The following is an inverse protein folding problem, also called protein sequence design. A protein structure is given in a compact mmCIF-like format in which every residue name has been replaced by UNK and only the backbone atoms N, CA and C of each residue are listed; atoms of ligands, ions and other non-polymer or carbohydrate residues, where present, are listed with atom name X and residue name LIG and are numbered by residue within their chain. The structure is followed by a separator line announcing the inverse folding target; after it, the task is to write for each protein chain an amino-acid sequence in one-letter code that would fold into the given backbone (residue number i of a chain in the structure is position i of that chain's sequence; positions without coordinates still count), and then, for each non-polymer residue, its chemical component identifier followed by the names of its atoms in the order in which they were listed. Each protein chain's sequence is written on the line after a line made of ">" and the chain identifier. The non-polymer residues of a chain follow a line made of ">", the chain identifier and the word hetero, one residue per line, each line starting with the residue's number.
data_IF_464367893920
#
_entry.id   IF_464367893920
#
_cell.length_a   1.000
_cell.length_b   1.000
_cell.length_c   1.000
_cell.angle_alpha   90.00
_cell.angle_beta   90.00
_cell.angle_gamma   90.00
#
_symmetry.space_group_name_H-M   'P 1'
#
loop_
_entity.id
_entity.type
_entity.pdbx_description
1 polymer ?
#
# COMPACT_ATOMS: atom_id res chain seq x y z
N UNK A 1 -35.03 100.94 1.52
CA UNK A 1 -37.00 100.67 1.92
C UNK A 1 -36.56 99.03 2.97
N UNK A 2 -36.93 100.06 4.24
CA UNK A 2 -37.36 98.69 5.37
C UNK A 2 -38.85 98.69 5.39
N UNK A 3 -39.55 97.85 5.98
CA UNK A 3 -39.73 96.47 6.48
C UNK A 3 -40.29 95.32 6.29
N UNK A 4 -40.61 94.26 7.07
CA UNK A 4 -41.76 93.93 7.97
C UNK A 4 -41.43 92.23 7.80
N UNK A 5 -41.55 91.47 8.88
CA UNK A 5 -42.01 90.24 9.27
C UNK A 5 -43.18 89.55 8.78
N UNK A 6 -42.95 88.09 8.75
CA UNK A 6 -44.07 87.47 9.62
C UNK A 6 -43.80 86.03 9.79
N UNK A 7 -44.11 85.04 10.84
CA UNK A 7 -44.31 84.41 11.53
C UNK A 7 -44.87 83.34 11.01
N UNK A 8 -44.52 81.61 10.75
CA UNK A 8 -44.96 80.81 10.50
C UNK A 8 -44.74 79.43 10.97
N UNK A 9 -44.89 78.48 11.96
CA UNK A 9 -45.28 77.60 12.66
C UNK A 9 -43.92 76.45 12.90
N UNK A 10 -43.12 75.66 13.45
CA UNK A 10 -43.10 75.07 14.02
C UNK A 10 -43.38 73.84 14.21
N UNK A 11 -43.69 72.89 13.04
CA UNK A 11 -44.16 71.60 13.55
C UNK A 11 -43.49 70.16 13.76
N UNK A 12 -43.24 69.82 15.27
CA UNK A 12 -42.10 69.10 15.42
C UNK A 12 -42.98 67.58 15.39
N UNK A 13 -42.20 67.41 14.59
CA UNK A 13 -42.46 65.80 13.39
C UNK A 13 -42.05 65.30 14.47
N UNK A 14 -42.47 64.47 15.78
CA UNK A 14 -41.68 62.83 16.31
C UNK A 14 -41.70 61.94 15.62
N UNK A 15 -40.73 61.84 15.02
CA UNK A 15 -40.05 60.30 14.38
C UNK A 15 -39.41 59.78 15.40
N UNK A 16 -40.42 58.33 15.87
CA UNK A 16 -41.08 57.62 16.29
C UNK A 16 -39.65 56.78 15.64
N UNK A 17 -38.44 56.42 16.15
CA UNK A 17 -37.54 55.71 15.71
C UNK A 17 -37.67 54.35 16.37
N UNK A 18 -38.43 53.12 15.95
CA UNK A 18 -38.59 52.21 15.93
C UNK A 18 -37.45 51.51 15.91
N UNK A 19 -36.50 51.42 17.16
CA UNK A 19 -35.24 50.82 17.42
C UNK A 19 -35.56 48.95 17.16
N UNK A 20 -36.08 48.44 16.40
CA UNK A 20 -36.25 46.86 15.99
C UNK A 20 -35.02 46.09 16.88
N UNK A 21 -35.07 46.07 17.78
CA UNK A 21 -34.27 44.77 18.84
C UNK A 21 -33.98 43.87 17.77
N UNK A 22 -33.11 43.42 17.02
CA UNK A 22 -32.63 42.49 16.08
C UNK A 22 -32.49 41.65 17.41
N UNK A 23 -33.49 41.00 17.69
CA UNK A 23 -32.67 39.48 19.20
C UNK A 23 -32.20 38.80 18.05
N UNK A 24 -30.98 38.84 18.34
CA UNK A 24 -30.15 37.50 17.52
C UNK A 24 -30.54 36.31 18.07
N UNK A 25 -31.68 35.61 17.68
CA UNK A 25 -31.67 34.64 18.08
C UNK A 25 -30.54 33.25 17.83
N UNK A 26 -29.97 33.15 19.10
CA UNK A 26 -29.20 32.07 19.17
C UNK A 26 -29.05 31.18 18.60
N UNK A 27 -28.62 30.48 17.08
CA UNK A 27 -29.06 29.56 16.92
C UNK A 27 -29.28 28.06 17.97
N UNK A 28 -30.04 27.50 17.88
CA UNK A 28 -29.59 26.10 19.00
C UNK A 28 -28.45 25.47 18.81
N UNK A 29 -27.54 25.19 19.93
CA UNK A 29 -26.69 24.74 19.67
C UNK A 29 -27.31 23.37 19.04
N UNK A 30 -26.20 22.39 18.39
CA UNK A 30 -26.53 20.93 17.91
C UNK A 30 -25.25 20.34 18.69
N UNK A 31 -26.04 18.68 19.00
CA UNK A 31 -25.14 18.07 19.73
C UNK A 31 -25.10 16.80 18.63
N UNK A 32 -23.64 16.58 18.31
CA UNK A 32 -23.47 14.84 17.83
C UNK A 32 -23.03 14.17 18.89
N UNK A 33 -24.06 13.19 18.50
CA UNK A 33 -23.97 12.08 19.52
C UNK A 33 -23.06 11.33 18.77
N UNK A 34 -21.88 10.37 19.49
CA UNK A 34 -21.14 9.49 19.07
C UNK A 34 -21.10 8.35 19.68
N UNK A 35 -20.81 7.34 18.72
CA UNK A 35 -20.31 6.12 19.20
C UNK A 35 -19.36 5.22 19.56
N UNK A 36 -19.60 4.17 20.22
CA UNK A 36 -18.34 3.48 21.15
C UNK A 36 -18.09 3.98 22.67
N UNK A 37 -18.95 4.51 23.08
CA UNK A 37 -18.85 5.49 24.40
C UNK A 37 -17.86 6.27 23.72
N UNK A 38 -17.74 7.25 22.71
CA UNK A 38 -16.90 8.21 23.01
C UNK A 38 -18.07 9.52 23.41
N UNK A 39 -17.40 10.93 23.85
CA UNK A 39 -18.29 11.38 24.68
C UNK A 39 -18.88 12.49 23.89
N UNK A 40 -20.19 12.41 23.79
CA UNK A 40 -20.80 13.77 22.79
C UNK A 40 -20.59 15.03 22.23
N UNK A 41 -20.63 15.63 21.37
CA UNK A 41 -19.72 17.03 21.19
C UNK A 41 -20.90 18.08 20.93
N UNK A 42 -21.05 19.46 22.05
CA UNK A 42 -22.16 20.22 21.25
C UNK A 42 -21.26 21.44 20.86
N UNK A 43 -21.77 21.96 19.63
CA UNK A 43 -21.57 23.16 18.99
C UNK A 43 -22.65 24.02 18.60
N UNK A 44 -22.14 25.20 18.17
CA UNK A 44 -22.95 26.55 17.61
C UNK A 44 -23.08 25.95 16.57
N UNK A 45 -22.19 25.18 15.75
CA UNK A 45 -22.24 24.96 14.08
C UNK A 45 -21.86 23.86 13.98
N UNK A 46 -22.50 22.77 13.28
CA UNK A 46 -22.43 21.46 12.38
C UNK A 46 -22.42 21.62 11.27
N UNK A 47 -21.61 21.16 10.25
CA UNK A 47 -21.22 20.74 9.10
C UNK A 47 -21.40 19.28 8.95
N UNK A 48 -22.13 19.00 7.97
CA UNK A 48 -21.96 17.71 7.64
C UNK A 48 -21.64 17.21 6.60
N UNK A 49 -21.13 16.90 5.40
CA UNK A 49 -20.94 16.38 4.12
C UNK A 49 -20.76 14.64 4.09
N UNK A 50 -20.24 14.39 2.48
CA UNK A 50 -20.33 13.14 2.43
C UNK A 50 -18.61 12.65 2.98
N UNK A 51 -17.82 13.51 3.80
CA UNK A 51 -16.56 12.99 3.86
C UNK A 51 -16.82 12.60 5.52
N UNK A 52 -17.51 13.14 6.36
CA UNK A 52 -17.73 13.14 7.55
C UNK A 52 -18.66 14.65 8.39
N UNK A 53 -18.56 15.31 9.71
CA UNK A 53 -19.15 16.03 10.20
C UNK A 53 -17.86 17.25 10.83
N UNK A 54 -17.91 18.25 10.18
CA UNK A 54 -16.99 19.59 10.67
C UNK A 54 -17.83 19.89 12.27
N UNK A 55 -17.10 20.09 13.28
CA UNK A 55 -17.66 20.67 14.87
C UNK A 55 -16.93 21.74 14.77
N UNK A 56 -17.69 23.13 14.57
CA UNK A 56 -17.18 24.55 14.55
C UNK A 56 -18.01 25.00 16.05
N UNK A 57 -16.92 25.59 16.58
CA UNK A 57 -17.64 25.63 17.78
C UNK A 57 -16.14 25.87 19.77
N UNK A 58 -15.10 24.88 19.08
CA UNK A 58 -14.18 24.15 19.83
C UNK A 58 -12.75 25.28 19.44
N UNK A 59 -11.68 25.76 19.64
CA UNK A 59 -10.59 26.66 19.87
C UNK A 59 -9.69 25.87 18.32
N UNK A 60 -10.37 24.66 18.04
CA UNK A 60 -9.82 24.40 17.19
C UNK A 60 -10.81 23.30 16.11
N UNK A 61 -11.46 23.76 14.96
CA UNK A 61 -12.71 22.75 14.34
C UNK A 61 -11.98 21.33 14.39
N UNK A 62 -12.78 20.48 15.03
CA UNK A 62 -12.98 19.12 14.94
C UNK A 62 -13.58 18.45 13.46
N UNK A 63 -12.80 17.37 12.79
CA UNK A 63 -13.48 16.38 12.14
C UNK A 63 -13.98 14.90 12.43
N UNK A 64 -15.46 14.81 12.66
CA UNK A 64 -15.89 13.55 13.18
C UNK A 64 -16.24 12.38 12.19
N UNK A 65 -15.31 11.31 11.77
CA UNK A 65 -16.06 10.77 10.91
C UNK A 65 -17.33 9.48 10.80
N UNK A 66 -17.89 9.53 9.60
CA UNK A 66 -19.07 8.69 9.82
C UNK A 66 -19.10 7.59 10.80
N UNK A 67 -18.54 6.77 10.58
CA UNK A 67 -18.73 5.46 11.69
C UNK A 67 -18.61 5.81 13.07
N UNK A 68 -18.38 6.64 13.73
CA UNK A 68 -18.54 7.59 14.53
C UNK A 68 -19.03 8.43 15.39
N UNK A 69 -20.64 8.78 14.38
CA UNK A 69 -21.61 9.40 14.33
C UNK A 69 -22.53 8.39 14.74
N UNK A 70 -23.31 8.67 15.79
CA UNK A 70 -24.61 8.46 16.12
C UNK A 70 -25.95 8.52 15.91
N UNK A 71 -26.06 9.84 15.98
CA UNK A 71 -27.00 11.17 15.73
C UNK A 71 -27.13 12.59 15.90
N UNK A 72 -27.62 13.36 15.37
CA UNK A 72 -27.85 14.49 15.56
C UNK A 72 -28.99 14.82 16.41
N UNK A 73 -28.56 15.52 17.37
CA UNK A 73 -29.42 16.33 18.37
C UNK A 73 -29.76 17.85 18.06
N UNK A 74 -30.84 18.42 17.48
CA UNK A 74 -30.40 19.78 16.52
C UNK A 74 -30.74 19.42 15.57
N UNK A 75 -30.72 20.60 14.24
CA UNK A 75 -30.32 20.32 12.72
C UNK A 75 -29.24 20.77 12.59
N UNK A 76 -28.26 19.80 11.91
CA UNK A 76 -27.18 20.29 11.53
C UNK A 76 -26.89 20.73 9.99
N UNK A 77 -26.21 21.69 9.68
CA UNK A 77 -25.73 22.43 8.46
C UNK A 77 -25.51 21.26 7.53
N UNK A 78 -26.31 21.27 6.24
CA UNK A 78 -25.59 20.37 5.47
C UNK A 78 -25.09 21.08 4.35
N UNK A 79 -23.98 20.51 3.46
CA UNK A 79 -23.24 21.07 2.84
C UNK A 79 -22.93 20.17 1.46
N UNK A 80 -22.33 20.38 0.23
CA UNK A 80 -22.31 19.26 -0.89
C UNK A 80 -23.39 18.95 -1.12
N UNK A 81 -23.16 17.62 -1.72
CA UNK A 81 -23.96 17.02 -2.22
C UNK A 81 -25.24 16.38 -1.31
N UNK A 82 -25.47 16.66 -0.34
CA UNK A 82 -26.29 16.36 1.08
C UNK A 82 -27.32 17.97 1.19
N UNK A 83 -27.36 18.48 0.54
CA UNK A 83 -28.02 19.33 0.53
C UNK A 83 -29.39 19.46 -0.54
N UNK A 84 -29.12 18.30 -1.23
CA UNK A 84 -30.55 18.42 -2.91
C UNK A 84 -31.53 17.57 -2.02
N UNK A 85 -31.67 16.67 -1.24
CA UNK A 85 -32.23 16.07 -0.39
C UNK A 85 -32.42 15.67 0.96
N UNK A 86 -32.36 17.47 2.13
CA UNK A 86 -31.98 17.27 3.50
C UNK A 86 -31.97 16.15 4.29
N UNK A 87 -33.46 15.01 4.47
CA UNK A 87 -34.28 14.63 5.27
C UNK A 87 -33.40 12.94 4.58
N UNK A 88 -33.62 12.37 3.60
CA UNK A 88 -32.73 11.28 2.64
C UNK A 88 -31.92 11.21 2.85
N UNK A 89 -31.32 12.23 2.37
CA UNK A 89 -29.45 12.31 2.55
C UNK A 89 -28.94 12.03 4.05
N UNK A 90 -29.05 12.68 5.01
CA UNK A 90 -29.01 12.55 6.45
C UNK A 90 -28.96 11.22 7.07
N UNK A 91 -30.29 10.55 6.95
CA UNK A 91 -30.57 9.07 7.09
C UNK A 91 -29.84 8.55 6.54
N UNK A 92 -29.76 8.21 4.77
CA UNK A 92 -28.51 7.47 4.29
C UNK A 92 -27.42 7.25 4.86
N UNK A 93 -26.73 8.81 5.44
CA UNK A 93 -25.88 9.02 6.00
C UNK A 93 -24.83 8.43 6.74
N UNK A 94 -26.04 8.29 8.08
CA UNK A 94 -26.25 8.07 9.36
C UNK A 94 -26.21 6.15 9.17
N UNK A 95 -27.35 5.73 7.96
CA UNK A 95 -27.19 4.46 7.98
C UNK A 95 -25.83 3.76 6.96
N UNK A 96 -25.03 4.71 6.58
CA UNK A 96 -23.69 4.46 6.14
C UNK A 96 -22.32 4.28 6.87
N UNK A 97 -22.96 5.60 7.92
CA UNK A 97 -22.27 5.21 9.41
C UNK A 97 -22.06 4.34 10.15
N UNK A 98 -23.48 3.64 10.20
CA UNK A 98 -23.56 2.18 11.52
C UNK A 98 -23.15 1.35 10.89
N UNK A 99 -23.35 0.93 8.94
CA UNK A 99 -22.45 -0.16 8.66
C UNK A 99 -21.06 -0.01 8.43
N UNK A 100 -20.52 1.24 8.62
CA UNK A 100 -19.10 1.44 8.54
C UNK A 100 -18.52 1.20 9.95
N UNK A 101 -19.24 1.52 11.19
CA UNK A 101 -19.08 0.90 12.30
C UNK A 101 -18.72 -0.48 13.05
N UNK A 102 -20.09 -0.77 12.35
CA UNK A 102 -20.21 -2.15 12.32
C UNK A 102 -19.00 -3.30 11.64
N UNK A 103 -18.36 -2.84 10.45
CA UNK A 103 -17.60 -3.38 9.65
C UNK A 103 -15.85 -3.39 10.45
N UNK A 104 -15.80 -2.07 10.70
CA UNK A 104 -14.50 -1.40 11.57
C UNK A 104 -14.10 -2.07 12.88
N UNK A 105 -15.30 -2.87 13.89
CA UNK A 105 -15.64 -3.43 14.91
C UNK A 105 -14.43 -4.88 14.74
N UNK A 106 -15.71 -5.20 13.11
CA UNK A 106 -15.82 -6.52 13.07
C UNK A 106 -13.61 -7.09 11.89
N UNK A 107 -13.55 -6.16 11.27
CA UNK A 107 -12.30 -5.82 11.21
C UNK A 107 -10.81 -6.25 12.16
N UNK A 108 -11.42 -5.00 13.06
CA UNK A 108 -10.66 -5.00 14.15
C UNK A 108 -10.65 -6.62 15.16
N UNK A 109 -12.09 -7.49 15.03
CA UNK A 109 -11.73 -8.43 15.32
C UNK A 109 -11.87 -10.03 14.64
N UNK A 110 -11.10 -9.45 13.58
CA UNK A 110 -10.72 -10.58 12.35
C UNK A 110 -11.97 -11.04 12.25
N UNK A 111 -13.27 -10.43 11.94
CA UNK A 111 -14.52 -10.54 11.26
C UNK A 111 -14.51 -10.87 10.03
N UNK A 112 -13.72 -10.95 8.91
CA UNK A 112 -13.56 -9.93 8.11
C UNK A 112 -14.90 -10.67 6.77
N UNK A 113 -15.38 -12.33 6.99
CA UNK A 113 -16.42 -12.58 5.91
C UNK A 113 -17.79 -11.53 6.37
N UNK A 114 -17.80 -10.90 7.66
CA UNK A 114 -18.96 -10.35 8.09
C UNK A 114 -18.67 -9.09 7.49
N UNK A 115 -17.57 -8.22 7.98
CA UNK A 115 -17.54 -6.87 7.21
C UNK A 115 -17.18 -6.49 6.07
N UNK A 116 -16.78 -7.66 4.92
CA UNK A 116 -16.81 -7.25 3.80
C UNK A 116 -18.45 -7.33 3.21
N UNK A 117 -19.44 -7.45 3.33
CA UNK A 117 -20.48 -7.39 2.73
C UNK A 117 -21.35 -5.70 2.96
N UNK A 118 -20.66 -5.44 4.49
CA UNK A 118 -21.07 -3.69 5.17
C UNK A 118 -20.13 -3.17 4.60
N UNK A 119 -19.13 -3.25 4.12
CA UNK A 119 -18.22 -2.23 3.16
C UNK A 119 -18.65 -2.35 1.29
N UNK A 120 -18.45 -3.55 0.89
CA UNK A 120 -19.09 -3.96 0.08
C UNK A 120 -20.25 -2.86 -0.96
N UNK A 121 -21.19 -2.61 -0.13
CA UNK A 121 -22.65 -1.54 0.36
C UNK A 121 -22.13 -0.04 -0.33
N UNK A 122 -20.93 0.04 0.29
CA UNK A 122 -21.09 1.40 -0.07
C UNK A 122 -19.60 1.79 -0.81
N UNK A 123 -18.77 1.17 -1.04
CA UNK A 123 -17.58 1.22 -1.72
C UNK A 123 -17.21 1.82 -3.10
N UNK A 124 -18.62 1.35 -3.77
CA UNK A 124 -18.48 2.23 -4.95
C UNK A 124 -18.56 4.04 -4.65
N UNK A 125 -19.40 4.44 -3.75
CA UNK A 125 -19.51 5.88 -3.29
C UNK A 125 -18.74 6.03 -2.49
N UNK A 126 -17.79 5.56 -1.96
CA UNK A 126 -16.56 5.71 -0.56
C UNK A 126 -15.51 6.02 -1.47
N UNK A 127 -14.99 5.13 -2.43
CA UNK A 127 -13.30 4.90 -2.93
C UNK A 127 -13.30 6.05 -3.53
N UNK A 128 -13.68 7.03 -4.24
CA UNK A 128 -13.04 8.43 -4.80
C UNK A 128 -13.19 9.53 -3.96
N UNK A 129 -14.02 9.52 -3.03
CA UNK A 129 -13.77 10.24 -1.70
C UNK A 129 -13.12 10.60 -0.90
N UNK A 130 -12.77 11.81 -0.88
CA UNK A 130 -11.93 12.62 0.82
C UNK A 130 -12.25 12.07 2.02
N UNK A 131 -10.96 12.12 2.66
CA UNK A 131 -11.39 12.38 4.08
C UNK A 131 -11.27 11.06 4.91
N UNK A 132 -11.47 10.86 5.88
CA UNK A 132 -11.07 9.49 7.58
C UNK A 132 -11.75 8.73 7.27
N UNK A 133 -13.04 8.64 6.33
CA UNK A 133 -14.33 7.84 6.37
C UNK A 133 -13.67 6.94 5.48
N UNK A 134 -13.51 8.09 4.04
CA UNK A 134 -13.27 7.13 2.87
C UNK A 134 -11.59 6.09 3.28
N UNK A 135 -10.80 6.73 3.52
CA UNK A 135 -9.49 6.17 4.02
C UNK A 135 -9.73 5.25 5.16
N UNK A 136 -10.84 4.72 6.54
CA UNK A 136 -11.42 3.72 6.79
C UNK A 136 -11.85 2.42 6.10
N UNK A 137 -12.56 3.11 4.90
CA UNK A 137 -13.20 1.82 4.37
C UNK A 137 -12.27 1.62 2.89
N UNK A 138 -11.42 1.99 2.99
CA UNK A 138 -10.37 1.48 1.89
C UNK A 138 -9.58 0.70 2.92
N UNK A 139 -8.69 0.75 3.73
CA UNK A 139 -7.81 0.26 4.56
C UNK A 139 -8.78 -1.52 5.01
N UNK A 140 -9.92 -0.75 5.52
CA UNK A 140 -10.92 -1.99 5.78
C UNK A 140 -11.44 -2.98 4.37
N UNK A 141 -11.12 -2.63 3.30
CA UNK A 141 -11.69 -3.55 2.18
C UNK A 141 -10.29 -4.09 1.62
N UNK A 142 -9.07 -3.22 2.19
CA UNK A 142 -7.85 -4.10 1.99
C UNK A 142 -7.59 -5.34 2.45
N UNK A 143 -8.13 -5.16 3.82
CA UNK A 143 -7.67 -6.09 5.29
C UNK A 143 -8.28 -7.39 4.87
N UNK A 144 -10.16 -6.85 4.17
CA UNK A 144 -10.78 -8.04 3.71
C UNK A 144 -10.41 -8.70 2.76
N UNK A 145 -9.90 -8.03 1.83
CA UNK A 145 -9.40 -8.66 -0.08
C UNK A 145 -7.79 -9.42 0.53
N UNK A 146 -7.23 -9.16 1.70
CA UNK A 146 -6.15 -10.01 1.87
C UNK A 146 -6.48 -11.04 2.51
N UNK A 147 -6.92 -10.79 3.55
CA UNK A 147 -7.58 -12.30 4.19
C UNK A 147 -8.17 -13.46 3.37
N UNK A 148 -8.97 -12.84 2.20
CA UNK A 148 -9.37 -13.95 1.42
C UNK A 148 -8.13 -14.40 0.25
N UNK A 149 -7.40 -13.47 0.31
CA UNK A 149 -6.15 -13.94 -0.86
C UNK A 149 -6.56 -13.77 -1.97
N UNK A 150 -7.34 -12.47 -2.52
CA UNK A 150 -8.00 -12.42 -3.55
C UNK A 150 -7.24 -10.90 -3.84
N UNK A 151 -5.87 -11.03 -4.74
CA UNK A 151 -5.29 -9.90 -4.48
C UNK A 151 -5.59 -9.13 -5.70
N UNK A 152 -6.42 -9.80 -6.61
CA UNK A 152 -7.09 -8.30 -7.93
C UNK A 152 -7.70 -7.54 -6.98
N UNK A 153 -8.65 -8.29 -6.09
CA UNK A 153 -9.42 -7.00 -5.51
C UNK A 153 -9.05 -6.27 -4.15
N UNK A 154 -7.43 -6.96 -4.13
CA UNK A 154 -6.78 -6.11 -2.94
C UNK A 154 -5.97 -4.69 -3.99
N UNK A 155 -5.98 -4.39 -4.96
CA UNK A 155 -5.08 -3.73 -5.64
C UNK A 155 -5.81 -2.19 -5.41
N UNK A 156 -7.32 -2.21 -5.89
CA UNK A 156 -7.82 -0.64 -5.85
C UNK A 156 -8.16 -0.16 -4.41
N UNK A 157 -8.20 -0.80 -3.28
CA UNK A 157 -8.01 -0.46 -1.44
C UNK A 157 -6.61 0.19 -1.59
N UNK A 158 -5.67 -1.13 -2.34
CA UNK A 158 -4.68 -0.49 -1.28
C UNK A 158 -3.88 0.91 -1.91
N UNK A 159 -4.15 0.94 -3.60
CA UNK A 159 -4.24 2.36 -3.70
C UNK A 159 -4.80 3.71 -3.59
N UNK A 160 -6.32 3.39 -3.16
CA UNK A 160 -7.03 4.34 -2.31
C UNK A 160 -6.47 4.56 -0.77
N UNK A 161 -5.58 3.57 -0.16
CA UNK A 161 -4.85 3.88 1.25
C UNK A 161 -3.43 4.44 1.08
N UNK A 162 -2.98 4.17 -0.26
CA UNK A 162 -1.66 5.18 -0.56
C UNK A 162 -2.01 6.27 -0.85
N UNK A 163 -3.19 6.59 -1.42
CA UNK A 163 -3.40 8.39 -1.75
C UNK A 163 -4.28 8.62 -0.61
N UNK A 164 -4.71 7.91 0.61
CA UNK A 164 -5.37 8.69 2.19
C UNK A 164 -3.86 8.98 2.36
N UNK A 165 -2.76 8.24 3.07
CA UNK A 165 -1.77 8.17 3.69
C UNK A 165 -1.02 9.67 3.19
N UNK A 166 -0.89 9.47 1.85
CA UNK A 166 -0.16 11.07 0.96
C UNK A 166 -0.82 11.67 1.45
N UNK A 167 -2.10 12.43 1.92
CA UNK A 167 -2.84 12.89 2.17
C UNK A 167 -2.84 13.67 4.24
N UNK A 168 -2.07 12.66 4.57
CA UNK A 168 -1.84 12.98 6.14
C UNK A 168 -2.83 11.81 7.13
N UNK A 169 -3.74 10.83 6.05
CA UNK A 169 -4.77 10.66 6.88
C UNK A 169 -4.34 9.36 7.64
N UNK A 170 -4.33 9.18 8.75
CA UNK A 170 -3.65 8.19 9.65
C UNK A 170 -4.62 6.66 9.23
N UNK A 171 -3.65 5.58 9.66
CA UNK A 171 -4.68 4.36 9.73
C UNK A 171 -5.58 3.98 11.25
N UNK A 172 -6.70 3.85 10.80
CA UNK A 172 -7.47 3.49 12.43
C UNK A 172 -7.71 2.23 12.98
N UNK A 173 -6.75 1.47 11.98
CA UNK A 173 -6.56 0.05 12.78
C UNK A 173 -5.51 0.00 13.37
N UNK A 174 -5.67 -0.31 14.49
CA UNK A 174 -4.63 0.22 16.15
C UNK A 174 -3.48 -1.43 15.41
N UNK A 175 -3.77 -1.83 14.48
CA UNK A 175 -3.14 -3.54 14.75
C UNK A 175 -1.33 -3.26 14.60
N UNK A 176 -0.60 -4.16 15.62
CA UNK A 176 0.26 -4.23 15.76
C UNK A 176 1.26 -4.69 14.47
N UNK A 177 0.39 -5.10 13.27
CA UNK A 177 1.03 -5.65 12.10
C UNK A 177 -0.25 -4.77 10.97
N UNK A 178 -0.11 -3.49 10.29
CA UNK A 178 -0.69 -3.12 9.52
C UNK A 178 -0.17 -4.18 8.08
N UNK A 179 -0.40 -4.29 6.89
CA UNK A 179 0.26 -4.67 5.98
C UNK A 179 0.72 -4.07 4.99
N UNK A 180 0.52 -3.12 5.23
CA UNK A 180 1.74 -1.46 4.34
C UNK A 180 2.36 -1.59 5.78
N UNK A 181 4.23 -1.91 4.65
CA UNK A 181 4.85 -1.67 5.27
C UNK A 181 5.38 0.09 5.40
N UNK A 182 5.47 0.72 6.82
CA UNK A 182 5.56 2.08 7.23
C UNK A 182 6.57 2.45 6.82
N UNK A 183 7.55 2.03 6.25
CA UNK A 183 8.84 2.80 5.74
C UNK A 183 8.48 3.57 4.44
N UNK A 184 8.26 1.99 3.57
CA UNK A 184 7.82 2.08 1.78
C UNK A 184 6.12 2.33 1.84
N UNK A 185 5.38 2.24 1.82
CA UNK A 185 4.12 2.07 1.78
C UNK A 185 4.02 0.88 1.33
N UNK A 186 4.49 -0.49 1.09
CA UNK A 186 4.22 -1.42 0.18
C UNK A 186 3.86 -2.15 1.06
N UNK A 187 2.83 -3.29 0.34
CA UNK A 187 2.38 -4.27 0.37
C UNK A 187 3.05 -5.52 -0.09
N UNK A 188 3.66 -6.56 1.31
CA UNK A 188 4.48 -7.71 0.90
C UNK A 188 3.62 -8.79 -0.06
N UNK A 189 2.10 -8.79 -0.02
CA UNK A 189 1.60 -9.27 -0.53
C UNK A 189 1.24 -9.00 -1.91
N UNK A 190 1.23 -7.78 -2.57
CA UNK A 190 1.35 -7.35 -3.94
C UNK A 190 2.29 -6.91 -4.66
N UNK A 191 3.37 -8.03 -4.42
CA UNK A 191 4.34 -8.39 -5.58
C UNK A 191 4.09 -8.25 -7.28
N UNK A 192 5.01 -7.31 -8.19
CA UNK A 192 5.05 -7.31 -9.22
C UNK A 192 5.68 -8.64 -10.02
N UNK A 193 6.35 -9.40 -9.17
CA UNK A 193 6.80 -10.89 -9.49
C UNK A 193 5.87 -11.57 -9.19
N UNK A 194 4.83 -11.99 -10.10
CA UNK A 194 3.94 -13.03 -9.47
C UNK A 194 4.03 -13.95 -10.20
N UNK A 195 3.48 -15.20 -10.11
CA UNK A 195 3.16 -16.36 -10.88
C UNK A 195 2.36 -16.16 -11.89
N UNK A 196 2.48 -16.95 -13.57
CA UNK A 196 1.73 -16.41 -14.90
C UNK A 196 0.30 -16.76 -14.14
N UNK A 197 -0.50 -17.74 -13.54
CA UNK A 197 -1.85 -17.88 -13.00
C UNK A 197 -2.34 -16.83 -12.38
N UNK A 198 -1.32 -15.97 -11.80
CA UNK A 198 -2.37 -14.64 -11.28
C UNK A 198 -1.83 -13.53 -11.71
N UNK A 199 -1.13 -13.14 -12.95
CA UNK A 199 -0.73 -11.97 -13.59
C UNK A 199 -1.54 -11.46 -14.20
N UNK A 200 -2.85 -12.14 -15.23
CA UNK A 200 -3.98 -11.23 -15.94
C UNK A 200 -4.75 -10.30 -14.84
N UNK A 201 -5.02 -11.18 -13.78
CA UNK A 201 -6.02 -10.82 -12.64
C UNK A 201 -5.08 -9.54 -12.12
N UNK A 202 -4.17 -9.28 -11.97
CA UNK A 202 -3.81 -8.43 -11.43
C UNK A 202 -3.25 -6.98 -11.98
N UNK A 203 -2.93 -7.74 -13.27
CA UNK A 203 -2.56 -6.34 -14.75
C UNK A 203 -4.14 -5.79 -14.58
N UNK A 204 -5.06 -6.42 -15.14
CA UNK A 204 -6.81 -6.25 -15.29
C UNK A 204 -6.88 -5.12 -13.91
N UNK A 205 -6.73 -5.48 -12.69
CA UNK A 205 -6.79 -4.78 -11.67
C UNK A 205 -5.76 -3.32 -11.35
N UNK A 206 -4.60 -3.23 -11.68
CA UNK A 206 -4.04 -2.00 -11.97
C UNK A 206 -4.69 -1.36 -13.33
N UNK A 207 -4.88 -2.09 -14.41
CA UNK A 207 -6.12 -0.93 -15.39
C UNK A 207 -7.03 -0.33 -14.99
N UNK A 208 -7.71 -1.32 -13.96
CA UNK A 208 -8.79 -0.57 -13.52
C UNK A 208 -8.66 0.47 -12.55
N UNK A 209 -7.43 0.36 -11.56
CA UNK A 209 -7.01 1.65 -10.88
C UNK A 209 -6.95 2.60 -11.79
N UNK A 210 -6.20 3.00 -12.60
CA UNK A 210 -5.40 3.42 -13.69
C UNK A 210 -6.99 4.10 -14.08
N UNK A 211 -7.62 3.79 -14.80
CA UNK A 211 -8.95 4.61 -15.60
C UNK A 211 -10.20 4.75 -14.97
N UNK A 212 -9.75 4.89 -13.39
CA UNK A 212 -10.45 5.21 -12.83
C UNK A 212 -10.46 7.11 -12.78
N UNK A 213 -9.07 7.76 -12.86
CA UNK A 213 -8.55 9.12 -13.58
C UNK A 213 -8.49 9.49 -14.44
N UNK A 214 -10.30 9.90 -14.98
CA UNK A 214 -10.25 10.23 -15.82
C UNK A 214 -10.39 11.61 -16.27
N UNK A 215 -9.82 12.55 -15.03
CA UNK A 215 -9.19 14.21 -14.95
C UNK A 215 -7.85 13.84 -14.70
N UNK A 216 -6.89 15.46 -14.82
CA UNK A 216 -5.63 15.57 -14.47
C UNK A 216 -5.59 15.63 -13.48
N UNK A 217 -5.17 14.36 -12.53
CA UNK A 217 -5.12 13.89 -11.86
C UNK A 217 -3.95 14.92 -10.81
N UNK A 218 -3.65 15.54 -9.35
CA UNK A 218 -2.72 16.21 -8.52
C UNK A 218 -2.72 15.56 -7.34
N UNK A 219 -1.41 16.43 -7.29
CA UNK A 219 -0.95 15.32 -5.64
C UNK A 219 -0.90 14.23 -5.36
N UNK A 220 -1.48 13.53 -4.31
CA UNK A 220 -1.81 12.31 -4.06
C UNK A 220 -2.18 11.16 -5.22
N UNK A 221 -3.27 11.80 -5.73
CA UNK A 221 -3.84 10.91 -6.59
C UNK A 221 -3.27 10.91 -7.88
N UNK A 222 -1.92 11.77 -8.43
CA UNK A 222 -1.72 11.31 -9.74
C UNK A 222 0.02 10.57 -9.02
N UNK A 223 0.47 10.39 -7.51
CA UNK A 223 0.79 9.61 -6.54
C UNK A 223 0.44 8.08 -7.06
N UNK A 224 -0.41 7.61 -6.63
CA UNK A 224 -1.39 6.59 -6.53
C UNK A 224 -1.29 6.29 -7.86
N UNK A 225 -1.70 6.74 -8.99
CA UNK A 225 -1.55 6.29 -10.22
C UNK A 225 -0.30 5.73 -11.11
N UNK A 226 0.70 6.97 -10.68
CA UNK A 226 1.65 6.41 -10.95
C UNK A 226 2.36 5.06 -10.28
N UNK A 227 1.89 4.92 -8.83
CA UNK A 227 2.19 3.34 -8.30
C UNK A 227 1.62 2.65 -9.23
N UNK A 228 -0.03 2.54 -9.64
CA UNK A 228 -0.63 1.17 -10.27
C UNK A 228 -0.15 1.31 -11.68
N UNK A 229 0.22 2.27 -12.76
CA UNK A 229 1.09 2.09 -13.79
C UNK A 229 2.69 1.50 -13.46
N UNK A 230 3.43 2.05 -12.92
CA UNK A 230 5.04 1.21 -12.15
C UNK A 230 4.39 -0.64 -11.98
N UNK A 231 3.33 -0.45 -11.15
CA UNK A 231 2.72 -1.88 -10.91
C UNK A 231 2.69 -2.52 -12.31
N UNK A 232 2.22 -2.44 -13.21
CA UNK A 232 1.64 -2.98 -14.60
C UNK A 232 2.66 -3.18 -15.30
N UNK A 233 3.79 -1.82 -14.97
CA UNK A 233 4.81 -2.18 -16.23
C UNK A 233 6.02 -3.27 -15.89
N UNK A 234 6.01 -3.21 -14.47
CA UNK A 234 7.07 -4.62 -13.79
C UNK A 234 6.36 -5.91 -13.97
N UNK A 235 5.20 -6.07 -13.78
CA UNK A 235 4.17 -7.19 -14.34
C UNK A 235 4.50 -7.99 -15.73
N UNK A 236 4.42 -6.98 -16.45
CA UNK A 236 4.59 -6.92 -18.28
C UNK A 236 6.31 -7.31 -18.09
N UNK A 237 7.14 -6.48 -17.40
CA UNK A 237 8.52 -6.54 -17.52
C UNK A 237 8.38 -8.02 -17.04
N UNK A 238 8.50 -8.97 -16.01
CA UNK A 238 8.33 -10.00 -15.36
C UNK A 238 8.11 -11.00 -16.32
N UNK A 239 7.17 -10.77 -17.32
CA UNK A 239 6.95 -12.03 -17.97
C UNK A 239 7.51 -11.94 -18.99
N UNK A 240 8.67 -11.32 -19.47
CA UNK A 240 9.27 -11.05 -20.75
C UNK A 240 9.08 -10.31 -22.43
N UNK A 241 7.86 -9.89 -21.50
CA UNK A 241 7.71 -8.17 -22.37
C UNK A 241 8.10 -7.66 -22.85
N UNK A 242 8.34 -6.93 -23.80
CA UNK A 242 9.05 -5.74 -24.43
C UNK A 242 8.72 -4.82 -23.72
N UNK A 243 9.31 -3.84 -22.41
CA UNK A 243 8.90 -2.92 -21.97
C UNK A 243 8.89 -1.41 -23.15
N UNK A 244 8.07 -1.11 -23.28
CA UNK A 244 7.92 0.55 -23.64
C UNK A 244 8.59 1.30 -23.05
N UNK A 245 9.59 1.98 -23.64
CA UNK A 245 10.26 2.78 -22.82
C UNK A 245 8.97 4.16 -22.47
N UNK A 246 9.27 4.65 -20.96
CA UNK A 246 7.80 4.87 -20.73
C UNK A 246 8.14 6.41 -21.57
N UNK A 247 7.15 7.04 -21.97
CA UNK A 247 7.16 8.68 -22.43
C UNK A 247 7.73 9.53 -21.71
N UNK A 248 9.02 9.68 -21.81
CA UNK A 248 9.62 10.71 -20.36
C UNK A 248 8.88 11.97 -21.05
N UNK A 249 7.83 12.48 -19.95
CA UNK A 249 7.99 13.58 -19.47
C UNK A 249 8.99 14.72 -19.95
N UNK A 250 9.10 15.20 -21.02
CA UNK A 250 9.84 16.27 -21.42
C UNK A 250 9.50 17.58 -20.66
N UNK A 251 9.62 17.91 -19.34
CA UNK A 251 9.78 19.08 -18.89
C UNK A 251 11.27 19.70 -19.27
N UNK A 252 10.82 20.42 -20.34
CA UNK A 252 11.61 21.31 -20.61
C UNK A 252 12.52 21.77 -19.46
N UNK A 253 13.77 21.70 -19.33
CA UNK A 253 14.90 22.60 -18.88
C UNK A 253 15.45 23.72 -19.74
N UNK A 254 14.25 24.50 -19.88
CA UNK A 254 14.99 25.71 -20.69
C UNK A 254 15.62 26.31 -19.41
N UNK A 255 17.07 26.33 -19.12
CA UNK A 255 18.42 27.08 -18.35
C UNK A 255 17.75 28.32 -18.54
N UNK A 256 17.41 29.26 -17.44
CA UNK A 256 17.65 30.92 -17.73
C UNK A 256 19.10 31.16 -17.91
N UNK A 257 19.34 32.29 -18.62
CA UNK A 257 20.76 32.69 -18.33
C UNK A 257 20.52 33.86 -17.47
N UNK A 258 20.94 33.86 -16.26
CA UNK A 258 20.96 34.87 -15.64
C UNK A 258 22.60 35.38 -15.06
N UNK A 259 22.70 36.48 -15.25
CA UNK A 259 23.54 37.13 -14.46
C UNK A 259 23.52 37.63 -13.27
N UNK A 260 24.62 37.54 -12.34
CA UNK A 260 24.96 37.70 -10.75
C UNK A 260 24.25 39.04 -10.08
N UNK A 261 23.59 39.20 -9.13
CA UNK A 261 24.02 40.22 -8.19
C UNK A 261 24.29 39.56 -6.85
N UNK A 262 25.25 40.03 -6.16
CA UNK A 262 25.80 39.65 -4.95
C UNK A 262 24.80 39.88 -3.70
N UNK A 263 24.36 38.97 -3.05
CA UNK A 263 23.60 39.52 -1.46
C UNK A 263 24.06 38.25 -0.83
N UNK A 264 24.71 38.49 1.00
CA UNK A 264 24.65 38.12 1.64
C UNK A 264 23.88 36.58 2.14
N UNK A 265 24.86 35.26 2.10
CA UNK A 265 24.51 34.59 2.77
C UNK A 265 24.12 34.65 4.27
N UNK A 266 22.87 34.46 5.03
CA UNK A 266 22.43 34.56 6.35
C UNK A 266 22.78 32.58 6.18
N UNK A 267 23.42 32.26 7.22
CA UNK A 267 23.55 30.96 7.31
C UNK A 267 22.23 30.57 9.00
N UNK A 268 21.36 30.52 8.49
CA UNK A 268 20.30 29.86 9.32
C UNK A 268 20.84 28.56 9.47
N UNK A 269 21.32 28.14 10.81
CA UNK A 269 21.54 26.74 10.88
C UNK A 269 20.70 26.04 11.36
N UNK A 270 19.67 25.67 11.15
CA UNK A 270 18.56 24.93 11.41
C UNK A 270 19.66 23.32 12.28
N UNK A 271 18.71 23.05 13.20
CA UNK A 271 18.48 22.05 14.14
C UNK A 271 18.34 20.92 14.13
N UNK A 272 20.04 19.83 14.03
CA UNK A 272 19.48 18.50 13.57
C UNK A 272 18.57 17.59 14.40
N UNK A 273 17.73 17.69 14.80
CA UNK A 273 17.01 17.07 16.27
C UNK A 273 15.16 16.98 15.82
N UNK A 274 15.07 16.15 14.62
CA UNK A 274 14.15 15.16 14.25
C UNK A 274 14.60 14.21 13.42
N UNK A 275 15.20 13.48 13.49
CA UNK A 275 15.17 12.25 12.41
C UNK A 275 14.22 11.05 12.66
N UNK A 276 13.45 11.89 12.10
CA UNK A 276 11.91 11.48 12.04
C UNK A 276 12.25 10.35 10.43
N UNK A 277 11.99 9.34 10.75
CA UNK A 277 12.08 8.60 9.71
C UNK A 277 11.24 8.96 8.41
N UNK A 278 12.23 9.05 7.28
CA UNK A 278 11.80 10.25 6.22
C UNK A 278 11.00 8.50 5.66
N UNK A 279 9.72 8.62 5.26
CA UNK A 279 8.90 7.75 4.61
C UNK A 279 9.54 7.67 3.41
N UNK A 280 9.93 6.70 3.02
CA UNK A 280 10.40 6.62 1.38
C UNK A 280 9.22 6.65 0.27
N UNK A 281 9.05 7.39 -0.72
CA UNK A 281 7.34 7.05 -1.02
C UNK A 281 7.81 5.31 -2.24
N UNK A 282 6.74 5.02 -1.91
CA UNK A 282 6.49 3.79 -2.87
C UNK A 282 6.50 3.94 -4.17
N UNK A 283 6.55 5.01 -4.73
CA UNK A 283 6.86 5.29 -6.23
C UNK A 283 8.01 5.28 -6.29
N UNK A 284 8.97 5.61 -5.40
CA UNK A 284 10.70 5.90 -5.33
C UNK A 284 11.16 4.49 -5.69
N UNK A 285 10.42 3.46 -4.60
CA UNK A 285 11.15 2.11 -4.46
C UNK A 285 10.72 1.27 -5.61
N UNK A 286 9.36 1.32 -6.02
CA UNK A 286 8.97 0.94 -7.61
C UNK A 286 10.00 1.38 -8.63
N UNK A 287 10.30 2.41 -8.73
CA UNK A 287 11.18 2.93 -9.92
C UNK A 287 12.59 2.27 -10.01
N UNK A 288 12.97 2.19 -8.52
CA UNK A 288 14.34 1.35 -8.14
C UNK A 288 14.49 0.24 -8.89
N UNK A 289 12.84 -0.67 -8.47
CA UNK A 289 12.58 -2.04 -9.22
C UNK A 289 12.82 -2.27 -10.66
N UNK A 290 11.87 -1.35 -11.24
CA UNK A 290 12.08 -1.15 -13.09
C UNK A 290 13.53 -0.73 -13.34
N UNK A 291 14.27 0.48 -12.42
CA UNK A 291 15.49 0.28 -13.35
C UNK A 291 16.14 -1.74 -13.22
N UNK A 292 16.22 -1.76 -12.45
CA UNK A 292 16.64 -2.96 -12.23
C UNK A 292 16.30 -3.86 -13.44
N UNK A 293 14.78 -4.20 -13.30
CA UNK A 293 14.37 -5.24 -13.93
C UNK A 293 14.45 -4.61 -15.45
N UNK A 294 14.90 -3.20 -15.73
CA UNK A 294 14.92 -2.90 -17.29
C UNK A 294 16.01 -2.90 -17.69
N UNK A 295 17.25 -2.75 -16.81
CA UNK A 295 18.36 -3.31 -17.64
C UNK A 295 18.79 -4.29 -18.83
N UNK A 296 19.53 -3.97 -19.96
CA UNK A 296 19.58 -4.51 -21.03
C UNK A 296 20.96 -4.77 -20.93
N UNK A 297 21.97 -4.31 -19.75
CA UNK A 297 22.99 -5.59 -19.65
C UNK A 297 23.76 -5.36 -18.35
N UNK A 298 24.62 -6.28 -18.25
CA UNK A 298 25.25 -6.64 -16.50
C UNK A 298 25.90 -4.79 -15.63
N UNK A 299 26.13 -4.54 -16.79
CA UNK A 299 26.76 -3.17 -16.30
C UNK A 299 25.44 -2.08 -15.83
N UNK A 300 24.59 -2.06 -16.24
CA UNK A 300 23.50 -1.05 -16.19
C UNK A 300 22.91 -1.71 -15.05
N UNK A 301 22.67 -2.97 -15.33
CA UNK A 301 21.71 -3.87 -14.08
C UNK A 301 22.65 -3.86 -12.57
N UNK A 302 24.01 -3.48 -12.69
CA UNK A 302 24.99 -3.55 -11.29
C UNK A 302 25.04 -2.13 -11.20
N UNK A 303 24.48 -1.27 -11.56
CA UNK A 303 24.57 0.56 -11.44
C UNK A 303 23.19 0.61 -10.81
N UNK A 304 22.34 -0.32 -11.46
CA UNK A 304 20.66 0.42 -11.06
C UNK A 304 20.72 -0.20 -9.37
N UNK A 305 21.53 -1.45 -8.94
CA UNK A 305 21.37 -2.33 -7.56
C UNK A 305 21.74 -1.73 -6.86
N UNK A 306 23.26 -1.45 -7.05
CA UNK A 306 23.58 -0.36 -6.10
C UNK A 306 23.10 1.12 -5.83
N UNK A 307 22.46 1.68 -6.72
CA UNK A 307 21.29 2.62 -6.42
C UNK A 307 20.46 2.41 -5.17
N UNK A 308 19.84 0.75 -5.77
CA UNK A 308 18.81 0.48 -4.78
C UNK A 308 19.38 0.20 -3.39
N UNK A 309 20.91 -0.62 -3.48
CA UNK A 309 20.91 -0.55 -1.76
C UNK A 309 21.85 0.65 -1.39
N UNK A 310 22.04 1.83 -1.88
CA UNK A 310 22.89 3.18 -1.33
C UNK A 310 21.21 3.51 -1.24
N UNK A 311 19.76 3.68 -1.88
CA UNK A 311 18.51 4.07 -1.37
C UNK A 311 17.98 3.46 -0.04
N UNK A 312 18.52 1.68 -0.32
CA UNK A 312 18.06 1.52 1.21
C UNK A 312 18.62 0.26 1.26
N UNK A 313 19.92 0.57 2.23
CA UNK A 313 20.35 -0.08 2.80
C UNK A 313 20.16 -1.19 3.81
N UNK A 314 18.73 -1.42 4.13
CA UNK A 314 18.38 -2.28 4.86
C UNK A 314 16.93 -2.21 4.70
N UNK A 315 16.60 -3.36 3.53
CA UNK A 315 15.00 -3.27 3.08
C UNK A 315 14.75 -4.15 3.74
N UNK A 316 13.39 -4.21 3.95
CA UNK A 316 12.58 -4.90 4.52
C UNK A 316 12.90 -6.41 4.02
N UNK A 317 12.56 -7.55 4.55
CA UNK A 317 13.09 -8.96 4.29
C UNK A 317 12.38 -9.27 2.69
N UNK A 318 10.82 -8.74 2.27
CA UNK A 318 10.17 -9.18 1.43
C UNK A 318 10.51 -8.06 -0.01
N UNK A 319 10.79 -7.09 -0.04
CA UNK A 319 11.66 -6.31 -0.70
C UNK A 319 13.35 -6.41 -1.03
N UNK A 320 13.58 -7.21 0.01
CA UNK A 320 14.75 -7.90 -0.73
C UNK A 320 14.68 -9.41 -1.72
N UNK A 321 13.84 -9.60 -1.33
CA UNK A 321 13.28 -10.88 -2.20
C UNK A 321 12.76 -10.59 -3.55
N UNK A 322 12.41 -9.15 -3.52
CA UNK A 322 11.54 -8.94 -4.90
C UNK A 322 13.27 -8.24 -5.47
N UNK A 323 14.04 -7.66 -4.51
CA UNK A 323 15.29 -7.02 -5.60
C UNK A 323 16.09 -8.50 -6.23
N UNK A 324 16.10 -9.30 -5.63
CA UNK A 324 16.37 -10.70 -6.18
C UNK A 324 15.55 -10.70 -7.59
N UNK A 325 14.67 -11.17 -7.04
CA UNK A 325 13.39 -11.50 -8.49
C UNK A 325 13.95 -10.30 -9.45
N UNK A 326 13.66 -9.44 -9.22
CA UNK A 326 14.00 -8.35 -10.38
C UNK A 326 15.71 -8.87 -11.07
N UNK A 327 16.32 -8.68 -10.28
CA UNK A 327 17.96 -9.05 -10.67
C UNK A 327 18.06 -10.02 -12.18
N UNK A 328 16.99 -11.26 -11.41
CA UNK A 328 17.04 -12.81 -12.03
C UNK A 328 16.01 -12.31 -13.26
N UNK A 329 14.77 -11.36 -13.42
CA UNK A 329 14.01 -11.35 -14.24
C UNK A 329 15.36 -10.74 -15.51
N UNK A 330 15.63 -9.42 -14.98
CA UNK A 330 16.77 -9.30 -16.07
C UNK A 330 17.73 -9.88 -16.49
N UNK A 331 18.64 -10.83 -15.75
CA UNK A 331 19.63 -11.78 -16.43
C UNK A 331 18.24 -12.74 -17.55
N UNK A 332 17.32 -13.26 -16.93
CA UNK A 332 16.03 -13.86 -18.25
C UNK A 332 16.54 -13.56 -19.10
N UNK A 333 16.58 -12.04 -19.26
CA UNK A 333 16.09 -11.27 -20.57
C UNK A 333 17.38 -11.33 -21.37
N UNK A 334 18.55 -10.71 -20.78
CA UNK A 334 19.90 -10.64 -21.29
C UNK A 334 20.33 -12.03 -21.72
N UNK A 335 19.75 -12.90 -21.18
CA UNK A 335 20.07 -14.45 -21.45
C UNK A 335 19.27 -15.57 -22.84
N UNK A 336 17.79 -14.69 -22.80
CA UNK A 336 17.43 -15.11 -24.24
C UNK A 336 18.03 -13.96 -25.24
N UNK A 337 18.41 -12.68 -25.24
CA UNK A 337 18.85 -11.94 -26.34
C UNK A 337 20.23 -12.55 -26.83
N UNK A 338 21.05 -13.66 -25.65
CA UNK A 338 22.07 -14.43 -25.96
C UNK A 338 21.82 -14.74 -27.57
N UNK A 339 22.99 -15.37 -28.24
CA UNK A 339 22.66 -16.10 -29.84
C UNK A 339 23.90 -17.49 -29.58
N UNK A 340 23.79 -18.76 -30.08
CA UNK A 340 24.59 -19.70 -29.93
C UNK A 340 24.85 -20.59 -28.28
N UNK A 341 25.76 -21.02 -28.06
CA UNK A 341 26.03 -22.00 -26.99
C UNK A 341 26.47 -21.33 -25.92
N UNK A 342 26.83 -19.76 -26.12
CA UNK A 342 26.57 -18.79 -24.47
C UNK A 342 25.21 -18.72 -24.40
N UNK A 343 24.17 -18.89 -24.85
CA UNK A 343 22.89 -18.26 -24.43
C UNK A 343 22.47 -19.64 -23.10
N UNK A 344 22.60 -21.13 -23.76
CA UNK A 344 22.47 -22.03 -22.45
C UNK A 344 23.21 -21.82 -21.43
N UNK A 345 24.17 -21.38 -21.53
CA UNK A 345 24.79 -21.04 -20.08
C UNK A 345 24.57 -19.62 -19.44
N UNK A 346 23.76 -18.66 -20.72
CA UNK A 346 23.66 -17.65 -19.43
C UNK A 346 22.09 -17.82 -18.99
N UNK A 347 21.10 -18.68 -19.87
CA UNK A 347 19.69 -19.47 -19.32
C UNK A 347 19.78 -19.95 -17.95
N UNK A 348 20.95 -20.87 -17.99
CA UNK A 348 21.39 -21.85 -16.33
C UNK A 348 21.62 -20.78 -15.27
N UNK A 349 22.37 -19.39 -16.04
CA UNK A 349 23.23 -18.98 -14.58
C UNK A 349 21.90 -17.85 -14.65
N UNK A 350 20.80 -17.63 -15.03
CA UNK A 350 19.71 -16.84 -14.44
C UNK A 350 18.53 -17.48 -13.75
N UNK A 351 18.59 -18.58 -14.11
CA UNK A 351 17.95 -19.67 -13.83
C UNK A 351 18.61 -19.90 -11.53
N UNK A 352 20.14 -19.99 -12.03
CA UNK A 352 20.12 -20.32 -10.81
C UNK A 352 20.05 -18.54 -9.82
N UNK A 353 20.26 -17.08 -10.25
CA UNK A 353 19.85 -16.30 -9.57
C UNK A 353 18.57 -16.17 -9.37
N UNK A 354 17.28 -16.80 -9.98
CA UNK A 354 16.06 -16.99 -9.56
C UNK A 354 15.97 -17.68 -8.26
N UNK A 355 17.12 -18.92 -8.48
CA UNK A 355 16.60 -19.87 -7.66
C UNK A 355 17.04 -19.16 -6.03
N UNK A 356 17.78 -18.11 -6.43
CA UNK A 356 18.70 -17.47 -4.97
C UNK A 356 17.67 -16.75 -3.98
N UNK A 357 16.54 -16.17 -4.60
CA UNK A 357 14.84 -16.24 -4.47
C UNK A 357 14.54 -16.75 -3.17
N UNK A 358 14.80 -16.29 -1.91
CA UNK A 358 14.36 -16.59 -0.68
C UNK A 358 13.11 -17.65 -0.66
N UNK A 359 13.56 -18.98 -0.83
CA UNK A 359 12.43 -19.58 -1.25
C UNK A 359 10.89 -19.57 -0.08
N UNK A 360 10.78 -19.80 1.72
CA UNK A 360 10.17 -19.90 2.46
C UNK A 360 9.80 -19.16 3.72
N UNK A 361 10.89 -18.16 4.07
CA UNK A 361 10.44 -17.41 5.45
C UNK A 361 9.94 -15.95 5.43
N UNK A 362 9.76 -15.26 4.68
CA UNK A 362 9.67 -13.46 4.14
C UNK A 362 8.38 -13.04 3.76
N UNK A 363 8.18 -14.25 3.05
CA UNK A 363 6.97 -13.30 2.04
C UNK A 363 5.57 -14.51 2.54
N UNK A 364 4.22 -14.24 3.78
CA UNK A 364 3.31 -14.90 3.69
C UNK A 364 2.66 -15.10 2.61
N UNK A 365 2.58 -14.64 1.50
CA UNK A 365 2.14 -14.84 0.28
C UNK A 365 2.50 -15.58 -0.44
N UNK A 366 3.79 -15.93 -0.45
CA UNK A 366 4.75 -17.01 -1.50
C UNK A 366 4.85 -16.72 -2.88
N UNK A 367 4.03 -15.41 -3.32
CA UNK A 367 3.96 -15.18 -4.73
C UNK A 367 5.78 -15.22 -5.36
N UNK A 368 6.17 -14.68 -4.94
CA UNK A 368 7.43 -14.47 -5.09
C UNK A 368 8.30 -15.45 -5.74
N UNK A 369 8.08 -16.32 -4.99
CA UNK A 369 9.09 -17.52 -4.21
C UNK A 369 8.42 -18.76 -5.15
N UNK A 370 6.83 -18.72 -5.82
CA UNK A 370 6.17 -18.95 -7.30
C UNK A 370 6.88 -18.93 -8.10
N UNK A 371 6.89 -17.30 -8.33
CA UNK A 371 7.27 -17.00 -9.88
C UNK A 371 8.42 -17.22 -9.91
N UNK A 372 9.44 -17.57 -8.83
CA UNK A 372 10.96 -17.64 -9.10
C UNK A 372 11.39 -19.15 -9.30
N UNK A 373 10.33 -19.90 -8.68
CA UNK A 373 10.32 -21.60 -9.38
C UNK A 373 9.99 -21.59 -10.25
N UNK A 374 8.93 -20.68 -11.17
CA UNK A 374 8.43 -21.44 -12.20
C UNK A 374 9.08 -20.76 -13.61
N UNK A 375 9.81 -19.14 -13.64
CA UNK A 375 10.68 -19.07 -14.16
C UNK A 375 11.79 -19.49 -14.17
N UNK A 376 12.83 -19.97 -13.30
CA UNK A 376 13.68 -20.91 -13.05
C UNK A 376 13.61 -22.37 -13.96
N UNK A 377 12.18 -22.96 -13.70
CA UNK A 377 12.02 -24.05 -14.41
C UNK A 377 12.09 -23.52 -15.85
N UNK A 378 11.32 -22.95 -16.45
CA UNK A 378 11.25 -22.44 -17.74
C UNK A 378 12.21 -21.91 -18.57
N UNK A 379 13.13 -21.70 -17.67
CA UNK A 379 14.49 -21.26 -18.50
C UNK A 379 15.45 -22.06 -18.32
N UNK A 380 15.41 -23.64 -17.02
CA UNK A 380 16.28 -25.18 -17.59
C UNK A 380 15.62 -25.33 -18.94
N UNK A 381 14.32 -25.51 -18.48
CA UNK A 381 13.97 -26.47 -20.08
C UNK A 381 14.48 -25.78 -21.32
N UNK A 382 14.26 -24.07 -21.42
CA UNK A 382 14.62 -23.18 -22.92
C UNK A 382 16.28 -23.60 -22.84
N UNK A 383 16.95 -23.90 -21.70
CA UNK A 383 18.60 -24.12 -21.76
C UNK A 383 18.65 -25.77 -22.32
N UNK A 384 18.03 -26.75 -22.32
CA UNK A 384 17.76 -27.69 -22.56
C UNK A 384 17.69 -29.29 -20.98
N UNK A 385 18.33 -28.49 -19.96
CA UNK A 385 18.31 -29.29 -18.82
C UNK A 385 17.19 -29.20 -18.36
N UNK A 386 16.55 -30.17 -18.78
CA UNK A 386 15.20 -31.45 -18.53
C UNK A 386 14.89 -31.86 -17.08
N UNK A 387 16.07 -32.56 -16.73
CA UNK A 387 16.17 -33.24 -15.28
C UNK A 387 16.36 -32.09 -14.02
N UNK A 388 17.05 -30.85 -14.51
CA UNK A 388 17.25 -29.76 -13.22
C UNK A 388 15.68 -29.27 -12.98
N UNK A 389 15.43 -29.27 -14.58
CA UNK A 389 13.73 -28.36 -14.31
C UNK A 389 12.76 -29.21 -13.68
N UNK A 390 12.76 -30.17 -13.76
CA UNK A 390 12.00 -31.45 -13.21
C UNK A 390 12.05 -31.45 -11.37
N UNK A 391 13.20 -31.74 -11.48
CA UNK A 391 13.33 -30.98 -9.96
C UNK A 391 12.53 -29.94 -9.19
N UNK A 392 12.94 -28.61 -10.39
CA UNK A 392 12.06 -27.14 -9.37
C UNK A 392 10.40 -27.42 -9.90
N UNK A 393 9.88 -28.00 -10.80
CA UNK A 393 9.11 -27.98 -10.48
C UNK A 393 8.45 -29.16 -9.43
N UNK A 394 8.98 -30.11 -8.80
CA UNK A 394 8.58 -30.62 -7.70
C UNK A 394 8.70 -30.45 -7.03
N UNK A 395 9.74 -29.51 -6.54
CA UNK A 395 9.61 -28.55 -5.26
C UNK A 395 8.42 -27.69 -4.89
N UNK A 396 8.05 -26.97 -6.49
CA UNK A 396 6.80 -26.17 -6.41
C UNK A 396 5.66 -26.72 -6.04
N UNK A 397 5.35 -27.98 -6.86
CA UNK A 397 4.15 -28.91 -6.14
C UNK A 397 3.91 -29.19 -4.82
N UNK A 398 5.28 -29.48 -4.51
CA UNK A 398 5.60 -29.86 -3.31
C UNK A 398 5.35 -28.56 -2.38
N UNK A 399 5.64 -27.46 -2.39
CA UNK A 399 5.49 -26.63 -1.67
C UNK A 399 4.06 -25.68 -1.57
N UNK A 400 3.12 -25.68 -2.26
CA UNK A 400 2.21 -25.27 -2.87
C UNK A 400 1.18 -26.47 -1.99
N UNK A 401 1.52 -27.92 -1.39
CA UNK A 401 0.50 -29.00 -1.05
C UNK A 401 1.28 -28.38 0.51
N UNK A 402 2.20 -28.29 0.92
CA UNK A 402 2.45 -28.29 2.49
C UNK A 402 1.80 -27.08 2.80
N UNK A 403 1.93 -25.44 2.33
CA UNK A 403 0.98 -23.91 3.02
C UNK A 403 -0.12 -24.65 2.94
N UNK A 404 -0.65 -25.48 2.54
CA UNK A 404 -2.33 -25.88 2.37
C UNK A 404 -2.71 -26.50 3.50
N UNK A 405 -1.83 -27.23 4.01
CA UNK A 405 -1.47 -28.20 5.49
C UNK A 405 -1.81 -27.55 6.74
N UNK A 406 -0.45 -26.28 6.45
CA UNK A 406 -0.33 -25.63 7.82
C UNK A 406 -1.18 -24.51 8.12
N UNK A 407 -2.27 -24.23 7.14
CA UNK A 407 -3.20 -23.09 7.30
C UNK A 407 -4.17 -23.79 7.67
N UNK A 408 -4.88 -24.97 7.61
CA UNK A 408 -5.90 -25.01 8.11
C UNK A 408 -5.98 -25.93 9.32
N UNK A 409 -4.94 -25.52 10.41
CA UNK A 409 -5.07 -25.90 12.18
C UNK A 409 -5.03 -24.18 12.63
N UNK A 410 -6.64 -24.10 13.17
CA UNK A 410 -7.35 -22.79 13.36
C UNK A 410 -5.97 -22.91 14.99
N UNK A 411 -5.63 -21.67 14.58
CA UNK A 411 -4.45 -21.35 16.02
C UNK A 411 -5.25 -21.38 17.17
N UNK A 412 -5.97 -22.71 17.80
CA UNK A 412 -6.51 -22.46 19.44
C UNK A 412 -5.27 -22.24 20.44
N UNK A 413 -5.08 -21.26 19.89
CA UNK A 413 -4.16 -20.86 21.88
C UNK A 413 -4.76 -19.82 22.32
N UNK A 414 -5.45 -20.92 22.97
CA UNK A 414 -6.17 -20.25 24.28
C UNK A 414 -5.43 -20.64 25.16
N UNK A 415 -4.14 -19.88 25.53
CA UNK A 415 -3.41 -20.30 26.77
C UNK A 415 -4.08 -20.41 28.50
N UNK A 416 -4.85 -21.11 28.87
CA UNK A 416 -5.06 -21.05 30.06
C UNK A 416 -3.68 -22.39 31.12
N UNK A 417 -3.54 -21.07 31.93
CA UNK A 417 -2.34 -21.17 32.47
C UNK A 417 -3.14 -22.03 33.38
N UNK A 418 -2.52 -23.67 33.44
CA UNK A 418 -2.21 -24.64 34.82
C UNK A 418 -1.17 -25.28 35.08
N UNK A 419 -0.57 -24.70 36.24
CA UNK A 419 1.03 -25.53 36.11
C UNK A 419 0.54 -26.76 36.98
N UNK A 420 1.09 -27.48 36.49
CA UNK A 420 1.15 -29.23 36.92
C UNK A 420 3.02 -29.57 36.98
N UNK A 421 4.16 -29.37 37.84
CA UNK A 421 5.47 -29.74 37.47
C UNK A 421 5.56 -31.38 37.65
N UNK A 422 5.76 -32.23 36.81
CA UNK A 422 6.31 -33.22 37.22
C UNK A 422 7.49 -33.32 36.60
N UNK A 423 8.41 -33.90 37.01
CA UNK A 423 10.23 -34.23 36.39
C UNK A 423 9.80 -35.91 35.67
N UNK A 424 11.19 -35.54 34.98
CA UNK A 424 12.16 -37.15 34.91
C UNK A 424 12.88 -36.90 33.45
N UNK A 425 14.23 -37.19 33.84
CA UNK A 425 15.21 -36.72 33.32
C UNK A 425 15.67 -38.37 32.57
N UNK A 426 16.09 -38.56 31.44
CA UNK A 426 17.36 -39.25 31.02
C UNK A 426 18.27 -38.74 29.82
N UNK A 427 19.78 -39.27 29.85
CA UNK A 427 20.40 -38.73 28.52
C UNK A 427 20.86 -39.63 27.61
N UNK A 428 21.24 -39.59 26.92
CA UNK A 428 22.33 -40.36 26.16
C UNK A 428 22.74 -39.55 24.82
N UNK A 429 23.78 -39.72 24.69
CA UNK A 429 25.26 -39.41 23.84
C UNK A 429 26.10 -39.87 23.15
N UNK A 430 25.94 -40.04 21.23
CA UNK A 430 27.36 -40.81 20.99
C UNK A 430 27.39 -40.10 19.50
N UNK A 431 28.64 -39.54 19.60
CA UNK A 431 28.93 -39.64 18.18
C UNK A 431 29.30 -40.48 17.37
N UNK A 432 29.06 -40.80 15.72
CA UNK A 432 30.60 -41.27 15.56
C UNK A 432 30.72 -40.69 13.75
N UNK A 433 31.93 -40.40 13.55
CA UNK A 433 32.70 -39.82 12.44
C UNK A 433 32.98 -41.08 11.28
N UNK A 434 32.89 -40.45 10.34
CA UNK A 434 33.40 -41.39 9.30
C UNK A 434 34.01 -40.20 8.38
N UNK A 435 35.38 -40.43 8.11
CA UNK A 435 36.28 -40.13 6.86
C UNK A 435 36.01 -41.17 5.98
N UNK A 436 35.96 -40.40 4.44
CA UNK A 436 36.64 -41.04 3.22
C UNK A 436 36.99 -40.14 2.18
N UNK A 437 38.72 -40.52 2.06
CA UNK A 437 39.00 -39.32 0.98
C UNK A 437 38.79 -39.77 -0.54
N UNK A 438 38.72 -38.56 -1.01
CA UNK A 438 38.90 -39.42 -2.64
C UNK A 438 39.35 -38.30 -3.46
N UNK A 439 39.80 -38.72 -4.49
CA UNK A 439 40.82 -38.13 -5.51
C UNK A 439 40.87 -37.33 -6.84
N UNK A 440 41.68 -36.19 -6.80
CA UNK A 440 41.01 -35.15 -7.46
C UNK A 440 41.73 -35.65 -9.10
N UNK A 441 40.25 -35.18 -9.77
CA UNK A 441 40.74 -34.79 -11.23
C UNK A 441 40.07 -34.36 -11.85
N UNK A 442 40.76 -33.04 -12.02
CA UNK A 442 40.76 -31.54 -12.78
C UNK A 442 40.66 -31.63 -14.12
N UNK A 443 38.88 -31.65 -14.36
CA UNK A 443 38.35 -30.93 -15.69
C UNK A 443 37.30 -31.32 -15.35
N UNK A 444 36.85 -31.82 -14.36
CA UNK A 444 35.01 -31.71 -14.41
C UNK A 444 33.87 -30.84 -13.34
N UNK A 445 35.13 -30.23 -13.06
CA UNK A 445 34.41 -29.23 -11.65
C UNK A 445 33.88 -27.66 -11.75
N UNK A 446 33.50 -27.41 -13.38
CA UNK A 446 32.42 -26.41 -13.56
C UNK A 446 31.24 -27.10 -13.29
N UNK A 447 30.64 -28.36 -13.61
CA UNK A 447 29.31 -28.65 -13.54
C UNK A 447 28.84 -29.33 -12.54
N UNK A 448 29.71 -30.33 -11.30
CA UNK A 448 29.42 -30.66 -10.51
C UNK A 448 29.07 -29.36 -9.29
N UNK A 449 29.24 -28.04 -9.27
CA UNK A 449 28.81 -26.79 -8.81
C UNK A 449 27.63 -26.90 -8.54
N UNK A 450 26.84 -26.63 -9.72
CA UNK A 450 26.11 -26.49 -10.40
C UNK A 450 24.86 -27.24 -9.39
N UNK A 451 25.01 -28.59 -10.04
CA UNK A 451 24.45 -29.46 -8.90
C UNK A 451 24.42 -29.52 -7.71
N UNK A 452 25.53 -29.44 -7.15
CA UNK A 452 25.71 -29.51 -5.34
C UNK A 452 24.84 -28.10 -4.27
N UNK A 453 24.65 -27.26 -5.33
CA UNK A 453 24.38 -25.83 -5.18
C UNK A 453 22.69 -26.11 -5.14
N UNK A 454 21.96 -26.79 -6.66
CA UNK A 454 20.80 -27.09 -6.51
C UNK A 454 20.48 -28.43 -5.60
N UNK A 455 21.41 -29.00 -5.19
CA UNK A 455 20.80 -30.59 -4.46
C UNK A 455 20.74 -30.11 -2.77
N UNK A 456 21.97 -29.01 -2.40
CA UNK A 456 22.27 -28.23 -1.25
C UNK A 456 21.01 -27.64 -0.81
N UNK A 457 20.36 -26.64 -1.90
CA UNK A 457 19.23 -25.86 -1.71
C UNK A 457 17.65 -26.78 -1.75
N UNK A 458 17.79 -27.76 -2.48
CA UNK A 458 17.01 -28.57 -2.41
C UNK A 458 16.77 -29.11 -1.04
N UNK A 459 18.00 -29.81 -0.44
CA UNK A 459 17.98 -30.68 0.69
C UNK A 459 17.38 -29.61 2.31
N UNK A 460 17.72 -28.04 1.93
CA UNK A 460 17.64 -26.83 2.79
C UNK A 460 15.54 -26.41 2.70
N UNK A 461 15.26 -26.99 1.54
CA UNK A 461 13.71 -26.80 1.52
C UNK A 461 12.67 -27.64 1.71
N UNK A 462 13.20 -28.84 1.33
CA UNK A 462 12.56 -30.32 1.62
C UNK A 462 13.07 -30.63 3.47
#
# INVERSE_FOLDING_TARGET
>A
MIPVFSVGLVALSCSFSHAIALTLNAAPDVTVARRGGATDITAATVIADERGVEVKGAKTPEFIPWDEVRAFVGTPQLSGALVSSRTDSLAAQLALGEDLWRARIRVARGDYDFARPLLAKHWAQLRSLDGPTASLAAEAMLLCALHHENLGAAVVPWIEVLRHRAKGEPSRFATEASPIDAQTGLLSALSPFVPAARRVELLDACRSAQHRSQGNPTGADATALAVAALMERLIIAADGGALSAPAASSKSSAAPRETPPSTSRTTSRTTPNSAVNATIPTQSVLLLLDSIVSATDLLTRNKAVAEFDRVMPEPPTFLGAWRLAAIGTSSARAARATVGDARTQALERAAMELLAVPAAAIDRSGLVDEYALEMAEALLRESGDVASADQVASVRTSGANGKHSDRLRPSTATGSTTQSSAASSAASTAASTAHTSFVSSSAVVENCTTHRFVARRLMRIT
#
